data_IF_182517874128
#
_entry.id   IF_182517874128
#
_cell.length_a   1.000
_cell.length_b   1.000
_cell.length_c   1.000
_cell.angle_alpha   90.00
_cell.angle_beta   90.00
_cell.angle_gamma   90.00
#
_symmetry.space_group_name_H-M   'P 1'
#
loop_
_entity.id
_entity.type
_entity.pdbx_description
1 polymer ?
#
# COMPACT_ATOMS: atom_id res chain seq x y z
N UNK A 1 -4.59 -65.44 8.26
CA UNK A 1 -4.86 -64.64 9.25
C UNK A 1 -3.27 -63.94 10.23
N UNK A 2 -3.08 -62.79 9.88
CA UNK A 2 -4.15 -61.49 10.30
C UNK A 2 -2.35 -60.82 10.27
N UNK A 3 -2.33 -59.94 9.07
CA UNK A 3 -2.46 -58.33 8.80
C UNK A 3 -2.43 -57.88 10.32
N UNK A 4 -1.47 -57.28 10.77
CA UNK A 4 -1.57 -55.52 10.96
C UNK A 4 0.07 -55.14 11.63
N UNK A 5 0.17 -53.65 11.07
CA UNK A 5 0.55 -52.28 11.83
C UNK A 5 2.04 -52.19 12.62
N UNK A 6 3.35 -51.82 12.10
CA UNK A 6 3.29 -50.41 11.91
C UNK A 6 3.67 -49.86 12.98
N UNK A 7 5.46 -50.19 13.07
CA UNK A 7 6.47 -49.34 13.06
C UNK A 7 6.36 -47.58 12.96
N UNK A 8 6.93 -47.32 14.40
CA UNK A 8 7.76 -45.88 14.00
C UNK A 8 7.01 -44.52 13.74
N UNK A 9 7.20 -44.40 15.40
CA UNK A 9 7.71 -43.14 15.90
C UNK A 9 7.55 -41.96 14.79
N UNK A 10 7.24 -41.06 16.19
CA UNK A 10 7.42 -39.28 16.14
C UNK A 10 7.63 -38.52 14.63
N UNK A 11 6.45 -38.26 14.18
CA UNK A 11 6.42 -36.69 13.09
C UNK A 11 5.10 -36.59 14.07
N UNK A 12 5.84 -35.03 15.04
CA UNK A 12 5.77 -34.11 15.57
C UNK A 12 6.54 -33.11 15.22
N UNK A 13 6.47 -31.99 14.83
CA UNK A 13 6.68 -30.38 14.78
C UNK A 13 7.01 -30.61 13.04
N UNK A 14 6.12 -30.76 11.87
CA UNK A 14 5.80 -30.13 10.82
C UNK A 14 5.09 -28.99 10.48
N UNK A 15 4.47 -28.01 11.20
CA UNK A 15 3.21 -27.29 11.09
C UNK A 15 3.56 -26.27 11.97
N UNK A 16 4.95 -25.11 11.40
CA UNK A 16 4.89 -24.10 11.79
C UNK A 16 5.73 -23.52 10.70
N UNK A 17 5.42 -22.38 10.30
CA UNK A 17 5.53 -21.37 8.97
C UNK A 17 4.95 -21.28 7.98
N UNK A 18 3.87 -21.45 7.84
CA UNK A 18 3.47 -20.60 6.74
C UNK A 18 2.69 -19.36 7.67
N UNK A 19 3.91 -18.81 7.82
CA UNK A 19 3.35 -17.59 7.85
C UNK A 19 3.30 -16.94 6.23
N UNK A 20 2.04 -17.07 6.24
CA UNK A 20 1.33 -15.77 5.00
C UNK A 20 2.15 -14.65 5.63
N UNK A 21 3.24 -14.49 5.26
CA UNK A 21 3.78 -13.01 5.23
C UNK A 21 2.47 -12.30 4.91
N UNK A 22 2.06 -11.55 5.02
CA UNK A 22 0.54 -11.13 4.80
C UNK A 22 1.96 -10.19 3.95
N UNK A 23 1.53 -9.81 2.71
CA UNK A 23 1.84 -8.96 2.04
C UNK A 23 1.05 -7.69 2.25
N UNK A 24 2.14 -7.16 3.58
CA UNK A 24 1.53 -5.82 3.69
C UNK A 24 1.80 -4.79 3.00
N UNK A 25 1.09 -4.64 2.11
CA UNK A 25 0.84 -4.09 0.59
C UNK A 25 1.85 -2.65 1.17
N UNK A 26 2.68 -2.65 0.69
CA UNK A 26 3.53 -0.92 0.91
C UNK A 26 2.66 0.17 0.34
N UNK A 27 1.31 -0.37 0.23
CA UNK A 27 0.05 1.24 -0.07
C UNK A 27 -0.80 0.92 1.49
N UNK A 28 -0.99 -0.10 2.75
CA UNK A 28 -2.23 0.19 3.43
C UNK A 28 -1.73 0.28 4.48
N UNK A 29 -0.97 1.49 4.77
CA UNK A 29 -0.10 2.21 5.68
C UNK A 29 -1.64 3.09 6.32
N UNK A 30 -2.04 3.26 7.73
CA UNK A 30 -3.12 4.38 7.84
C UNK A 30 -3.32 5.34 6.90
N UNK A 31 -4.33 5.46 5.81
CA UNK A 31 -4.61 6.27 4.98
C UNK A 31 -4.73 7.77 5.11
N UNK A 32 -5.03 8.96 4.22
CA UNK A 32 -5.35 9.93 4.60
C UNK A 32 -6.84 10.23 5.39
N UNK A 33 -8.03 8.80 4.99
CA UNK A 33 -9.04 9.29 5.65
C UNK A 33 -8.90 8.81 7.36
N UNK A 34 -7.93 7.73 7.56
CA UNK A 34 -7.89 7.90 9.16
C UNK A 34 -6.94 8.90 9.57
N UNK A 35 -6.09 9.10 8.92
CA UNK A 35 -5.11 10.47 9.74
C UNK A 35 -6.09 11.44 9.94
N UNK A 36 -7.03 12.04 9.02
CA UNK A 36 -8.12 13.10 9.00
C UNK A 36 -9.24 12.95 9.84
N UNK A 37 -9.46 11.31 9.76
CA UNK A 37 -10.77 11.45 10.82
C UNK A 37 -10.11 11.02 12.65
N UNK A 38 -8.82 10.80 12.62
CA UNK A 38 -8.23 11.33 13.99
C UNK A 38 -8.37 12.74 14.71
N UNK A 39 -8.41 13.60 13.51
CA UNK A 39 -8.89 15.18 14.08
C UNK A 39 -9.45 15.40 14.36
N UNK A 40 -9.24 16.24 15.41
CA UNK A 40 -10.91 17.05 16.04
C UNK A 40 -11.62 18.16 15.30
N UNK A 41 -12.21 17.32 14.39
CA UNK A 41 -12.95 17.82 13.40
C UNK A 41 -13.74 18.69 13.87
N UNK A 42 -14.65 19.96 13.35
CA UNK A 42 -16.14 20.19 13.58
C UNK A 42 -17.38 19.99 12.62
N UNK A 43 -18.39 20.00 12.75
CA UNK A 43 -19.09 19.36 11.47
C UNK A 43 -19.09 19.88 10.15
N UNK A 44 -18.73 21.28 9.82
CA UNK A 44 -19.06 22.01 8.71
C UNK A 44 -17.20 21.21 7.86
N UNK A 45 -16.36 21.38 8.84
CA UNK A 45 -14.86 20.62 8.78
C UNK A 45 -15.09 19.52 7.83
N UNK A 46 -15.81 18.34 8.49
CA UNK A 46 -15.68 16.85 8.51
C UNK A 46 -17.12 17.01 6.87
N UNK A 47 -18.15 18.03 7.09
CA UNK A 47 -18.79 18.30 5.75
C UNK A 47 -18.20 18.55 4.55
N UNK A 48 -17.04 19.67 4.63
CA UNK A 48 -15.96 20.02 3.19
C UNK A 48 -14.76 18.56 2.99
N UNK A 49 -14.37 18.19 3.93
CA UNK A 49 -13.63 17.29 3.65
C UNK A 49 -13.96 15.65 3.09
N UNK A 50 -15.46 15.06 3.76
CA UNK A 50 -15.59 14.08 2.79
C UNK A 50 -15.68 13.92 1.23
N UNK A 51 -16.20 14.71 0.64
CA UNK A 51 -16.32 14.59 -0.85
C UNK A 51 -14.49 14.55 -1.27
N UNK A 52 -13.34 15.17 -0.52
CA UNK A 52 -12.40 15.05 -1.01
C UNK A 52 -12.06 13.99 -0.79
N UNK A 53 -12.41 13.47 0.67
CA UNK A 53 -11.56 12.05 0.80
C UNK A 53 -12.17 10.91 -0.16
N UNK A 54 -13.39 10.90 -0.24
CA UNK A 54 -13.95 10.14 -1.27
C UNK A 54 -13.67 10.17 -2.76
N UNK A 55 -13.54 11.40 -3.90
CA UNK A 55 -12.86 12.03 -4.58
C UNK A 55 -11.11 10.90 -4.21
N UNK A 56 -10.63 11.36 -3.51
CA UNK A 56 -9.28 10.49 -3.18
C UNK A 56 -8.92 9.32 -3.18
N UNK A 57 -10.51 8.18 -2.41
CA UNK A 57 -10.41 7.14 -2.34
C UNK A 57 -10.84 6.68 -3.69
N UNK A 58 -11.92 7.03 -4.47
CA UNK A 58 -11.54 6.41 -6.05
C UNK A 58 -10.67 6.55 -6.69
N UNK A 59 -10.44 8.11 -6.88
CA UNK A 59 -9.05 8.09 -7.45
C UNK A 59 -7.60 6.58 -7.14
N UNK A 60 -7.57 6.95 -5.90
CA UNK A 60 -6.75 5.05 -5.29
C UNK A 60 -7.06 3.63 -6.06
N UNK A 61 -8.44 3.70 -5.68
CA UNK A 61 -9.10 2.63 -6.12
C UNK A 61 -8.81 2.25 -7.94
N UNK A 62 -8.92 3.35 -8.87
CA UNK A 62 -8.98 3.26 -10.02
C UNK A 62 -7.58 3.06 -10.30
N UNK A 63 -6.55 3.86 -10.08
CA UNK A 63 -5.16 3.53 -10.46
C UNK A 63 -4.75 2.08 -9.83
N UNK A 64 -4.99 2.00 -8.47
CA UNK A 64 -4.65 0.90 -8.16
C UNK A 64 -5.18 -0.20 -8.38
N UNK A 65 -6.40 -0.48 -9.69
CA UNK A 65 -6.40 -1.53 -10.08
C UNK A 65 -6.24 -1.74 -11.62
N UNK A 66 -5.65 -0.28 -12.11
CA UNK A 66 -4.71 -0.40 -13.36
C UNK A 66 -3.12 -0.59 -13.20
N UNK A 67 -2.63 -0.44 -11.98
CA UNK A 67 -1.30 -0.90 -11.72
C UNK A 67 -1.92 -2.20 -11.49
N UNK A 68 -2.48 -3.10 -10.77
CA UNK A 68 -2.91 -4.57 -11.07
C UNK A 68 -2.41 -5.10 -11.93
N UNK A 69 -3.48 -4.34 -12.92
CA UNK A 69 -3.39 -5.23 -14.41
C UNK A 69 -1.58 -4.57 -15.28
N UNK A 70 -1.16 -3.47 -15.26
CA UNK A 70 0.10 -3.57 -15.62
C UNK A 70 1.02 -4.83 -14.88
N UNK A 71 0.77 -5.12 -13.54
CA UNK A 71 2.04 -6.01 -13.11
C UNK A 71 1.98 -7.28 -13.24
N UNK A 72 0.53 -7.76 -13.78
CA UNK A 72 -0.04 -8.71 -14.24
C UNK A 72 0.69 -9.20 -15.91
N UNK A 73 0.51 -8.15 -16.44
CA UNK A 73 1.31 -7.91 -17.94
C UNK A 73 3.01 -8.08 -17.87
N UNK A 74 3.32 -7.46 -16.54
CA UNK A 74 5.12 -7.29 -16.41
C UNK A 74 5.19 -9.17 -15.97
N UNK A 75 4.25 -9.83 -15.06
CA UNK A 75 4.61 -10.76 -14.82
C UNK A 75 4.65 -11.83 -16.07
N UNK A 76 3.48 -11.59 -17.32
CA UNK A 76 3.47 -12.60 -18.09
C UNK A 76 4.84 -12.46 -19.28
N UNK A 77 5.72 -11.16 -19.24
CA UNK A 77 6.84 -10.60 -19.91
C UNK A 77 8.16 -11.83 -19.42
N UNK A 78 7.57 -11.58 -18.02
CA UNK A 78 8.83 -12.35 -16.85
C UNK A 78 8.59 -14.02 -17.15
N UNK A 79 7.44 -14.63 -17.31
CA UNK A 79 7.39 -15.79 -17.30
C UNK A 79 7.54 -16.27 -18.74
N UNK A 80 7.65 -15.66 -19.92
CA UNK A 80 7.41 -15.58 -21.30
C UNK A 80 8.98 -16.61 -21.51
N UNK A 81 9.10 -17.58 -22.75
CA UNK A 81 10.03 -18.02 -23.05
C UNK A 81 10.70 -17.06 -23.87
N UNK A 82 10.17 -16.03 -24.41
CA UNK A 82 11.67 -14.88 -24.67
C UNK A 82 10.63 -13.83 -24.80
N UNK A 83 11.52 -12.70 -23.42
CA UNK A 83 10.69 -11.51 -23.36
C UNK A 83 11.02 -10.46 -24.14
N UNK A 84 9.72 -9.24 -24.51
CA UNK A 84 10.21 -8.42 -25.19
C UNK A 84 10.33 -7.17 -24.95
N UNK A 85 11.43 -6.61 -24.66
CA UNK A 85 12.07 -5.51 -24.02
C UNK A 85 11.48 -4.24 -24.24
N UNK A 86 10.62 -3.68 -25.21
CA UNK A 86 9.84 -2.53 -25.53
C UNK A 86 8.39 -3.05 -24.91
N UNK A 87 7.85 -4.17 -25.10
CA UNK A 87 6.57 -4.22 -24.05
C UNK A 87 6.92 -3.92 -22.80
N UNK A 88 8.24 -4.62 -22.41
CA UNK A 88 8.11 -4.24 -20.87
C UNK A 88 9.03 -2.69 -20.83
N UNK A 89 9.55 -2.30 -21.65
CA UNK A 89 9.73 -0.80 -21.45
C UNK A 89 8.52 -0.01 -21.25
N UNK A 90 7.60 -0.14 -21.94
CA UNK A 90 5.65 0.85 -22.19
C UNK A 90 5.65 0.23 -21.07
N UNK A 91 5.61 -0.76 -20.55
CA UNK A 91 5.13 -1.52 -19.34
C UNK A 91 5.31 -0.66 -18.05
N UNK A 92 6.79 -0.68 -18.14
CA UNK A 92 7.47 0.29 -17.09
C UNK A 92 6.81 1.75 -16.89
N UNK A 93 6.98 2.50 -17.90
CA UNK A 93 6.44 3.77 -18.21
C UNK A 93 4.97 3.67 -17.76
N UNK A 94 4.12 3.10 -17.91
CA UNK A 94 3.05 2.96 -17.68
C UNK A 94 3.08 3.00 -16.48
N UNK A 95 3.60 2.14 -15.64
CA UNK A 95 3.69 1.71 -14.22
C UNK A 95 3.95 3.49 -13.61
N UNK A 96 4.94 3.63 -14.03
CA UNK A 96 5.69 4.85 -13.43
C UNK A 96 4.65 6.16 -13.56
N UNK A 97 4.02 6.11 -14.42
CA UNK A 97 3.05 7.09 -14.61
C UNK A 97 1.81 6.62 -13.65
N UNK A 98 1.41 5.96 -13.50
CA UNK A 98 0.19 5.35 -12.63
C UNK A 98 0.64 6.02 -10.82
N UNK A 99 2.29 5.29 -10.79
CA UNK A 99 2.37 6.10 -9.35
C UNK A 99 2.75 7.47 -9.56
N UNK A 100 3.01 8.33 -10.18
CA UNK A 100 2.95 9.85 -10.23
C UNK A 100 1.26 10.24 -10.40
N UNK A 101 0.52 9.94 -10.69
CA UNK A 101 -1.06 9.92 -10.80
C UNK A 101 -1.41 10.00 -9.32
N UNK A 102 -1.15 8.92 -8.23
CA UNK A 102 -1.75 8.55 -7.15
C UNK A 102 -0.48 9.64 -6.09
N UNK A 103 0.61 10.19 -6.55
CA UNK A 103 1.30 10.93 -5.62
C UNK A 103 0.41 12.35 -5.95
N UNK A 104 0.11 12.35 -7.00
CA UNK A 104 -0.56 14.36 -7.38
C UNK A 104 -1.81 14.14 -6.47
N UNK A 105 -2.54 12.82 -7.07
CA UNK A 105 -4.06 12.63 -6.01
C UNK A 105 -3.89 12.85 -4.79
N UNK A 106 -2.86 12.34 -3.97
CA UNK A 106 -2.58 12.34 -2.58
C UNK A 106 -2.30 13.57 -2.28
N UNK A 107 -1.27 14.64 -2.92
CA UNK A 107 -1.00 15.99 -2.67
C UNK A 107 -1.70 17.49 -2.66
N UNK A 108 -2.72 16.98 -3.88
CA UNK A 108 -3.69 17.60 -4.64
C UNK A 108 -5.32 17.57 -3.02
N UNK A 109 -5.66 16.57 -2.73
CA UNK A 109 -6.03 16.00 -1.55
C UNK A 109 -5.84 16.39 -0.04
N UNK A 110 -4.38 16.62 -0.13
CA UNK A 110 -3.77 17.27 0.89
C UNK A 110 -3.24 18.73 1.34
N UNK A 111 -3.51 19.01 -0.25
CA UNK A 111 -4.04 20.51 -0.10
C UNK A 111 -5.11 21.28 0.63
N UNK A 112 -6.14 20.77 -0.24
CA UNK A 112 -7.54 20.74 -0.25
C UNK A 112 -8.33 20.68 0.90
N UNK A 113 -7.37 19.83 2.14
CA UNK A 113 -7.63 19.30 3.25
C UNK A 113 -7.08 20.74 4.49
N UNK A 114 -6.05 20.53 3.84
CA UNK A 114 -5.24 22.21 4.84
C UNK A 114 -5.71 23.30 4.48
N UNK A 115 -6.67 23.53 3.30
CA UNK A 115 -7.73 24.81 3.32
C UNK A 115 -8.88 24.98 4.25
N UNK A 116 -8.93 23.72 4.44
CA UNK A 116 -10.38 23.40 5.50
C UNK A 116 -9.73 23.66 6.92
N UNK A 117 -8.99 23.06 7.50
CA UNK A 117 -8.34 23.15 8.84
C UNK A 117 -7.59 24.21 9.11
N UNK A 118 -7.76 24.35 10.61
CA UNK A 118 -7.18 25.41 11.41
C UNK A 118 -5.83 24.99 11.81
N UNK A 119 -5.05 26.12 12.15
CA UNK A 119 -3.54 25.68 12.67
C UNK A 119 -3.45 24.96 13.85
N UNK A 120 -3.79 24.64 14.87
CA UNK A 120 -3.48 23.51 15.84
C UNK A 120 -3.78 22.17 14.93
N UNK A 121 -4.79 21.69 14.03
CA UNK A 121 -5.40 20.68 13.07
C UNK A 121 -4.35 20.33 12.10
N UNK A 122 -3.48 21.53 10.89
CA UNK A 122 -2.48 21.38 10.38
C UNK A 122 -1.27 21.07 10.75
N UNK A 123 -1.15 21.03 11.95
CA UNK A 123 0.16 20.83 12.53
C UNK A 123 0.39 18.96 13.64
N UNK A 124 -0.77 18.99 14.30
CA UNK A 124 -1.27 17.65 14.15
C UNK A 124 -1.23 16.55 12.82
N UNK A 125 -1.65 17.19 11.96
CA UNK A 125 -1.67 16.37 10.74
C UNK A 125 -0.68 15.94 9.84
N UNK A 126 0.13 17.11 10.17
CA UNK A 126 1.88 17.15 9.76
C UNK A 126 2.70 16.41 10.71
N UNK A 127 1.78 16.28 11.73
CA UNK A 127 2.76 15.44 12.74
C UNK A 127 2.84 13.64 12.39
N UNK A 128 1.81 13.49 12.34
CA UNK A 128 1.24 12.16 11.91
C UNK A 128 1.75 11.85 10.09
N UNK A 129 1.94 12.47 9.25
CA UNK A 129 2.74 12.32 8.84
C UNK A 129 4.08 12.32 8.35
N UNK A 130 4.53 12.94 8.78
CA UNK A 130 6.41 13.22 9.36
C UNK A 130 6.59 11.43 10.03
N UNK A 131 5.72 11.07 11.26
CA UNK A 131 5.45 9.69 11.77
C UNK A 131 5.35 9.07 10.66
N UNK A 132 4.53 8.88 10.09
CA UNK A 132 4.81 8.00 8.85
C UNK A 132 5.75 7.72 8.05
N UNK A 133 6.27 8.71 7.74
CA UNK A 133 7.63 9.29 6.89
C UNK A 133 9.01 8.19 7.19
N UNK A 134 8.88 8.97 8.77
CA UNK A 134 10.09 8.36 9.83
C UNK A 134 9.70 6.96 9.96
N UNK A 135 8.78 6.43 10.30
CA UNK A 135 8.75 4.70 10.26
C UNK A 135 8.66 4.12 8.36
N UNK A 136 8.42 5.02 7.32
CA UNK A 136 8.58 4.21 6.29
C UNK A 136 10.05 4.45 6.06
N UNK A 137 11.17 5.28 6.19
CA UNK A 137 12.75 5.42 6.14
C UNK A 137 12.99 4.47 7.47
N UNK A 138 12.80 4.31 8.45
CA UNK A 138 13.28 3.22 9.31
C UNK A 138 12.81 1.42 8.61
N UNK A 139 11.33 1.51 8.32
CA UNK A 139 11.24 0.24 7.65
C UNK A 139 12.27 0.00 6.24
N UNK A 140 12.45 0.55 5.12
CA UNK A 140 13.33 0.80 4.39
C UNK A 140 14.66 0.53 4.68
N UNK A 141 15.18 0.99 6.12
CA UNK A 141 16.63 0.81 6.59
C UNK A 141 16.85 -0.56 6.76
N UNK A 142 15.80 -0.77 7.09
CA UNK A 142 16.02 -2.82 8.45
C UNK A 142 15.93 -3.55 6.77
N UNK A 143 15.13 -3.32 5.80
CA UNK A 143 15.07 -4.52 4.83
C UNK A 143 16.45 -4.53 4.11
N UNK A 144 17.17 -2.83 4.24
CA UNK A 144 18.44 -3.05 3.67
C UNK A 144 19.56 -2.87 4.80
N UNK A 145 19.80 -3.85 5.93
CA UNK A 145 20.36 -3.92 6.36
C UNK A 145 20.54 -4.68 7.32
N UNK A 146 20.70 -5.80 6.54
CA UNK A 146 20.67 -7.35 6.95
C UNK A 146 21.31 -8.15 5.51
N UNK A 147 22.56 -7.61 5.12
CA UNK A 147 23.60 -8.90 4.64
C UNK A 147 25.02 -7.69 4.54
#
# INVERSE_FOLDING_TARGET
>A
MDKKFLWIVALAFSFILSQTAAADSWGCRKGMEEMVGSLKLDNAQKTKIKPVLEQLKAQMKDNGSQMKDVDIQINQQADSATMDQATIDSLVDKKTKLIGNMIKAKIVAKNQIFAILNTKQKAELNMMMKKIDSQMAAQFKNCHQEN
#
